data_IF_293464324229
#
_entry.id   IF_293464324229
#
_cell.length_a   1.000
_cell.length_b   1.000
_cell.length_c   1.000
_cell.angle_alpha   90.00
_cell.angle_beta   90.00
_cell.angle_gamma   90.00
#
_symmetry.space_group_name_H-M   'P 1'
#
loop_
_entity.id
_entity.type
_entity.pdbx_description
1 polymer ?
#
# COMPACT_ATOMS: atom_id res chain seq x y z
N UNK A 1 18.82 -9.15 6.58
CA UNK A 1 18.28 -8.79 7.59
C UNK A 1 17.51 -7.40 6.78
N UNK A 2 16.47 -7.23 7.50
CA UNK A 2 15.65 -5.68 7.47
C UNK A 2 16.33 -4.56 7.98
N UNK A 3 16.65 -3.43 7.00
CA UNK A 3 17.16 -1.87 8.70
C UNK A 3 16.50 -1.84 9.36
N UNK A 4 17.23 -1.82 10.58
CA UNK A 4 16.42 -1.41 12.07
C UNK A 4 15.49 -0.01 11.71
N UNK A 5 16.45 0.98 10.87
CA UNK A 5 15.98 2.11 10.49
C UNK A 5 14.31 1.96 9.88
N UNK A 6 14.24 0.65 9.16
CA UNK A 6 12.88 0.66 8.86
C UNK A 6 11.55 0.29 9.75
N UNK A 7 12.05 -0.13 10.68
CA UNK A 7 11.27 -0.57 12.13
C UNK A 7 11.16 0.68 12.61
N UNK A 8 12.10 1.15 12.80
CA UNK A 8 11.44 2.28 13.54
C UNK A 8 10.63 3.44 13.12
N UNK A 9 10.91 3.62 11.66
CA UNK A 9 10.17 4.43 11.20
C UNK A 9 8.48 4.09 10.94
N UNK A 10 8.51 2.68 10.78
CA UNK A 10 6.90 2.11 11.00
C UNK A 10 6.32 1.94 12.30
N UNK A 11 7.24 1.74 13.29
CA UNK A 11 6.33 2.17 14.92
C UNK A 11 6.49 3.25 14.99
N UNK A 12 7.19 4.37 14.88
CA UNK A 12 6.86 5.94 14.46
C UNK A 12 5.59 6.44 13.64
N UNK A 13 5.29 5.89 12.69
CA UNK A 13 3.91 5.79 11.45
C UNK A 13 2.86 5.53 12.64
N UNK A 14 3.08 4.50 12.99
CA UNK A 14 1.65 3.45 13.77
C UNK A 14 1.30 4.78 15.63
N UNK A 15 2.21 4.89 15.69
CA UNK A 15 2.43 6.05 17.57
C UNK A 15 1.47 7.48 16.44
N UNK A 16 2.17 7.81 15.51
CA UNK A 16 1.23 8.79 14.98
C UNK A 16 -0.14 8.46 13.69
N UNK A 17 0.05 7.77 13.63
CA UNK A 17 -1.72 7.41 13.31
C UNK A 17 -2.11 7.13 15.00
N UNK A 18 -1.93 6.58 15.82
CA UNK A 18 -2.78 6.17 17.19
C UNK A 18 -2.77 7.51 17.67
N UNK A 19 -2.16 8.73 17.85
CA UNK A 19 -2.27 9.69 17.88
C UNK A 19 -3.29 10.68 17.10
N UNK A 20 -3.35 10.33 16.20
CA UNK A 20 -4.53 11.21 15.02
C UNK A 20 -6.18 10.51 15.65
N UNK A 21 -5.73 9.01 15.72
CA UNK A 21 -7.19 8.58 16.08
C UNK A 21 -7.91 9.50 17.83
N UNK A 22 -6.68 9.36 18.59
CA UNK A 22 -7.10 9.71 19.83
C UNK A 22 -7.35 11.24 19.72
N UNK A 23 -7.23 12.37 18.89
CA UNK A 23 -7.30 13.56 18.34
C UNK A 23 -8.65 13.62 17.85
N UNK A 24 -9.42 12.73 16.93
CA UNK A 24 -10.04 13.05 16.27
C UNK A 24 -11.50 12.41 16.96
N UNK A 25 -11.24 11.88 18.28
CA UNK A 25 -12.30 11.63 19.07
C UNK A 25 -12.72 13.01 19.79
N UNK A 26 -11.74 13.74 19.83
CA UNK A 26 -11.62 14.83 20.55
C UNK A 26 -12.00 15.99 19.87
N UNK A 27 -12.39 15.94 18.27
CA UNK A 27 -12.39 17.09 16.80
C UNK A 27 -13.77 17.16 16.64
N UNK A 28 -14.42 18.22 16.91
CA UNK A 28 -15.56 18.34 17.06
C UNK A 28 -16.55 18.71 15.38
N UNK A 29 -17.48 18.06 15.11
CA UNK A 29 -18.23 17.68 13.97
C UNK A 29 -19.29 18.65 13.49
N UNK A 30 -18.97 19.03 12.35
CA UNK A 30 -20.32 20.62 11.71
C UNK A 30 -21.66 19.37 11.58
N UNK A 31 -22.51 19.58 12.01
CA UNK A 31 -24.08 18.83 11.62
C UNK A 31 -24.10 19.77 9.74
N UNK A 32 -24.11 18.72 9.43
CA UNK A 32 -24.34 19.19 7.37
C UNK A 32 -25.82 20.03 7.31
N UNK A 33 -26.76 19.39 7.95
CA UNK A 33 -28.03 19.95 7.78
C UNK A 33 -28.56 21.47 9.00
N UNK A 34 -28.09 21.45 10.07
CA UNK A 34 -28.48 22.58 10.80
C UNK A 34 -27.23 23.63 11.03
N UNK A 35 -26.14 23.86 10.50
CA UNK A 35 -25.05 24.33 10.63
C UNK A 35 -24.05 24.98 12.14
N UNK A 36 -25.33 24.40 13.37
CA UNK A 36 -24.72 24.42 14.07
C UNK A 36 -23.78 23.41 14.81
N UNK A 37 -22.66 23.69 15.52
CA UNK A 37 -21.50 23.32 15.74
C UNK A 37 -21.84 22.50 17.19
N UNK A 38 -21.71 20.99 16.90
CA UNK A 38 -22.65 19.80 18.01
C UNK A 38 -21.38 19.56 19.25
N UNK A 39 -21.70 20.64 20.40
CA UNK A 39 -19.99 20.33 20.96
C UNK A 39 -20.08 19.09 22.14
N UNK A 40 -20.86 18.10 22.11
CA UNK A 40 -21.33 17.19 22.87
C UNK A 40 -20.61 15.78 22.86
N UNK A 41 -19.36 15.64 23.48
CA UNK A 41 -18.40 14.62 23.42
C UNK A 41 -18.70 13.35 23.29
N UNK A 42 -20.24 13.06 23.84
CA UNK A 42 -20.58 11.80 24.19
C UNK A 42 -21.37 11.38 22.83
N UNK A 43 -22.00 12.13 22.01
CA UNK A 43 -22.75 12.01 20.51
C UNK A 43 -21.62 12.00 19.83
N UNK A 44 -20.71 12.90 19.91
CA UNK A 44 -19.29 12.91 19.13
C UNK A 44 -18.41 11.58 18.72
N UNK A 45 -17.82 11.25 19.86
CA UNK A 45 -17.73 9.53 20.57
C UNK A 45 -18.34 8.71 20.02
N UNK A 46 -19.71 8.45 20.08
CA UNK A 46 -20.65 7.46 19.54
C UNK A 46 -20.66 7.54 17.80
N UNK A 47 -20.77 8.53 17.42
CA UNK A 47 -21.12 8.41 16.08
C UNK A 47 -19.37 8.19 15.18
N UNK A 48 -18.49 8.49 15.80
CA UNK A 48 -17.01 7.99 15.16
C UNK A 48 -16.92 6.74 16.05
N UNK A 49 -17.49 6.38 16.89
CA UNK A 49 -17.08 4.44 17.01
C UNK A 49 -17.65 3.97 16.34
N UNK A 50 -18.64 4.10 15.86
CA UNK A 50 -19.79 3.03 14.84
C UNK A 50 -19.53 3.35 13.67
N UNK A 51 -19.12 4.77 12.83
CA UNK A 51 -18.97 4.21 11.45
C UNK A 51 -17.32 4.31 11.21
N UNK A 52 -16.12 5.19 11.99
CA UNK A 52 -14.60 4.90 11.39
C UNK A 52 -13.92 4.59 12.56
N UNK A 53 -14.21 4.38 13.68
CA UNK A 53 -13.32 3.61 14.64
C UNK A 53 -12.66 2.07 14.54
N UNK A 54 -13.75 1.50 13.68
CA UNK A 54 -13.37 0.07 13.74
C UNK A 54 -12.23 -0.31 12.25
N UNK A 55 -12.36 0.60 11.18
CA UNK A 55 -11.93 0.61 10.11
C UNK A 55 -9.93 1.48 10.44
N UNK A 56 -10.13 2.01 11.34
CA UNK A 56 -9.16 2.99 12.18
C UNK A 56 -8.11 2.14 13.29
N UNK A 57 -8.88 1.25 13.62
CA UNK A 57 -8.56 0.69 14.75
C UNK A 57 -7.89 -0.57 14.25
N UNK A 58 -8.88 -1.16 12.95
CA UNK A 58 -7.93 -2.42 12.27
C UNK A 58 -6.52 -1.98 11.51
N UNK A 59 -6.39 -0.63 10.99
CA UNK A 59 -5.44 -0.25 10.31
C UNK A 59 -4.03 0.09 10.96
N UNK A 60 -4.73 0.23 12.78
CA UNK A 60 -3.68 0.67 13.08
C UNK A 60 -3.00 -0.70 13.49
N UNK A 61 -3.37 -1.82 13.52
CA UNK A 61 -3.01 -2.88 14.29
C UNK A 61 -1.48 -3.27 13.61
N UNK A 62 0.03 -3.71 13.89
CA UNK A 62 0.66 -4.41 13.82
C UNK A 62 0.51 -5.55 13.19
N UNK A 63 0.10 -5.99 11.81
CA UNK A 63 -0.23 -7.14 11.06
C UNK A 63 0.97 -8.02 10.49
N UNK A 64 1.78 -7.10 10.32
CA UNK A 64 3.30 -8.12 10.30
C UNK A 64 3.83 -8.92 11.72
N UNK A 65 3.59 -8.14 12.66
CA UNK A 65 3.81 -9.00 14.02
C UNK A 65 3.13 -10.17 14.19
N UNK A 66 2.06 -9.63 13.83
CA UNK A 66 0.89 -11.10 14.21
C UNK A 66 1.41 -12.11 13.05
N UNK A 67 1.14 -11.84 11.72
CA UNK A 67 1.66 -12.91 10.67
C UNK A 67 2.82 -13.51 11.32
N UNK A 68 4.05 -12.71 11.48
CA UNK A 68 5.12 -14.16 12.32
C UNK A 68 5.10 -14.66 12.94
N UNK A 69 4.12 -14.03 14.30
CA UNK A 69 3.50 -14.50 15.74
C UNK A 69 2.99 -16.00 15.71
N UNK A 70 2.19 -15.84 14.27
CA UNK A 70 0.61 -16.94 14.18
C UNK A 70 1.30 -18.09 13.04
N UNK A 71 2.20 -18.29 13.11
CA UNK A 71 2.98 -19.11 12.19
C UNK A 71 2.59 -18.58 10.64
N UNK A 72 2.26 -18.02 10.11
CA UNK A 72 2.48 -17.53 9.10
C UNK A 72 1.36 -18.00 7.85
N UNK A 73 -0.65 -17.86 8.90
CA UNK A 73 -1.08 -18.40 8.09
C UNK A 73 -1.67 -17.51 7.03
N UNK A 74 -1.86 -18.16 5.55
CA UNK A 74 -2.53 -17.28 4.63
C UNK A 74 -3.58 -16.23 4.63
N UNK A 75 -4.95 -16.75 5.94
CA UNK A 75 -5.88 -15.58 6.07
C UNK A 75 -5.24 -14.48 6.78
N UNK A 76 -4.24 -14.25 7.38
CA UNK A 76 -3.53 -13.54 8.48
C UNK A 76 -3.08 -12.41 7.60
N UNK A 77 -2.81 -12.87 6.33
CA UNK A 77 -1.86 -12.40 4.89
C UNK A 77 -2.88 -11.52 3.75
N UNK A 78 -4.18 -11.79 4.13
CA UNK A 78 -5.22 -11.33 3.71
C UNK A 78 -5.46 -9.83 4.59
N UNK A 79 -5.58 -10.17 5.94
CA UNK A 79 -5.39 -9.36 6.85
C UNK A 79 -4.33 -7.99 6.68
N UNK A 80 -3.06 -8.22 5.80
CA UNK A 80 -2.13 -6.95 5.98
C UNK A 80 -2.79 -6.49 4.70
N UNK A 81 -3.92 -6.53 3.80
CA UNK A 81 -4.69 -5.60 3.13
C UNK A 81 -5.32 -4.83 3.56
N UNK A 82 -5.61 -4.76 4.98
CA UNK A 82 -6.60 -3.70 5.94
C UNK A 82 -5.71 -2.37 6.03
N UNK A 83 -4.16 -2.53 5.70
CA UNK A 83 -3.29 -1.69 5.70
C UNK A 83 -3.65 -0.60 4.35
N UNK A 84 -4.41 -1.37 3.82
CA UNK A 84 -4.69 -0.10 2.28
C UNK A 84 -5.93 0.68 2.59
N UNK A 85 -6.64 0.21 4.14
CA UNK A 85 -7.56 1.27 4.79
C UNK A 85 -6.82 2.68 5.28
N UNK A 86 -5.97 2.77 5.55
CA UNK A 86 -5.14 4.01 5.70
C UNK A 86 -4.87 4.64 4.36
N UNK A 87 -4.70 4.37 3.39
CA UNK A 87 -4.36 5.57 2.09
C UNK A 87 -5.94 6.21 1.57
N UNK A 88 -6.77 5.45 2.46
CA UNK A 88 -8.25 6.49 2.07
C UNK A 88 -8.23 7.45 3.13
N UNK A 89 -7.46 7.54 4.16
CA UNK A 89 -7.04 8.40 5.03
C UNK A 89 -6.35 9.64 4.47
N UNK A 90 -5.57 9.20 3.74
CA UNK A 90 -4.59 10.05 2.84
C UNK A 90 -5.30 10.96 2.08
N UNK A 91 -6.54 10.43 1.21
CA UNK A 91 -7.09 10.48 0.32
C UNK A 91 -8.15 11.53 1.17
N UNK A 92 -8.41 11.69 2.23
CA UNK A 92 -9.88 12.53 2.71
C UNK A 92 -9.20 13.64 3.53
N UNK A 93 -7.29 13.36 3.81
CA UNK A 93 -7.20 14.61 4.37
C UNK A 93 -6.58 15.81 2.94
N UNK A 94 -6.15 14.92 1.94
CA UNK A 94 -6.14 16.43 1.05
C UNK A 94 -7.60 16.09 0.10
N UNK A 95 -9.02 15.85 0.42
CA UNK A 95 -9.92 16.60 0.39
C UNK A 95 -10.30 17.92 0.91
N UNK A 96 -9.90 17.42 2.67
CA UNK A 96 -10.13 18.75 3.50
C UNK A 96 -9.09 19.60 2.62
N UNK A 97 -7.58 19.27 2.52
CA UNK A 97 -6.79 20.55 2.28
C UNK A 97 -6.82 21.15 0.64
N UNK A 98 -8.08 20.49 -0.09
CA UNK A 98 -8.21 20.60 -1.43
C UNK A 98 -9.34 21.64 -1.70
N UNK A 99 -10.08 21.98 -0.45
CA UNK A 99 -11.04 23.00 0.80
C UNK A 99 -10.44 24.29 0.89
N UNK A 100 -9.43 24.47 1.54
CA UNK A 100 -8.78 25.43 2.08
C UNK A 100 -8.27 26.27 0.42
N UNK A 101 -8.80 27.78 0.72
CA UNK A 101 -8.59 28.38 -0.26
C UNK A 101 -7.17 29.49 0.17
N UNK A 102 -6.70 29.22 1.17
CA UNK A 102 -5.17 29.09 1.12
C UNK A 102 -4.28 28.68 0.28
N UNK A 103 -4.49 27.48 -0.24
CA UNK A 103 -3.36 26.51 -1.03
C UNK A 103 -4.18 26.59 -2.52
N UNK A 104 -3.12 26.60 -3.26
CA UNK A 104 -3.29 26.37 -4.62
C UNK A 104 -4.06 25.03 -5.05
N UNK A 105 -5.94 25.06 -5.35
CA UNK A 105 -6.12 23.52 -5.72
C UNK A 105 -5.40 22.48 -6.58
N UNK A 106 -4.85 23.10 -8.29
CA UNK A 106 -4.36 22.65 -8.73
C UNK A 106 -2.45 22.24 -8.13
N UNK A 107 -2.13 22.52 -6.96
CA UNK A 107 -0.95 21.51 -6.64
C UNK A 107 -1.26 20.67 -5.77
N UNK A 108 -2.58 20.94 -4.62
CA UNK A 108 -2.81 19.82 -4.05
C UNK A 108 -3.35 18.70 -4.64
N UNK A 109 -4.48 18.95 -6.15
CA UNK A 109 -4.94 18.17 -6.46
C UNK A 109 -3.38 17.01 -7.42
N UNK A 110 -2.51 17.85 -7.90
CA UNK A 110 -1.52 17.00 -8.91
C UNK A 110 -0.17 16.36 -7.47
N UNK A 111 -0.19 16.90 -6.17
CA UNK A 111 0.06 15.84 -5.03
C UNK A 111 -0.36 14.42 -4.86
N UNK A 112 -1.63 14.76 -4.91
CA UNK A 112 -2.78 13.92 -4.73
C UNK A 112 -2.79 12.54 -5.51
N UNK A 113 -2.63 12.84 -6.72
CA UNK A 113 -2.66 12.46 -8.24
C UNK A 113 -1.18 11.42 -7.61
N UNK A 114 0.09 12.09 -7.77
CA UNK A 114 1.15 11.62 -7.23
C UNK A 114 1.26 10.39 -6.34
N UNK A 115 0.95 11.19 -5.17
CA UNK A 115 0.70 9.69 -4.32
C UNK A 115 0.13 8.64 -4.32
N UNK A 116 -1.26 8.98 -4.88
CA UNK A 116 -2.24 7.90 -5.41
C UNK A 116 -1.52 7.07 -6.17
N UNK A 117 -0.89 7.54 -7.12
CA UNK A 117 -0.17 6.76 -8.35
C UNK A 117 1.11 5.85 -7.72
N UNK A 118 1.46 6.59 -6.61
CA UNK A 118 3.20 5.72 -6.00
C UNK A 118 2.58 4.87 -5.28
N UNK A 119 0.97 4.77 -4.97
CA UNK A 119 0.38 3.59 -3.41
C UNK A 119 -0.14 2.41 -4.50
N UNK A 120 -0.58 2.58 -5.86
CA UNK A 120 -1.22 1.43 -6.36
C UNK A 120 0.31 1.08 -7.30
N UNK A 121 1.24 2.11 -7.25
CA UNK A 121 2.60 1.31 -8.26
C UNK A 121 3.08 0.45 -7.14
N UNK A 122 3.34 0.90 -5.80
CA UNK A 122 3.72 -0.59 -5.02
C UNK A 122 2.89 -1.41 -4.62
N UNK A 123 1.86 -1.24 -4.20
CA UNK A 123 0.25 -2.02 -4.21
C UNK A 123 0.89 -3.41 -5.66
N UNK A 124 0.47 -2.73 -6.59
CA UNK A 124 0.90 -3.27 -7.95
C UNK A 124 2.28 -4.71 -7.25
N UNK A 125 3.55 -3.62 -7.42
CA UNK A 125 4.79 -4.46 -7.30
C UNK A 125 4.87 -5.61 -6.06
N UNK A 126 4.28 -5.22 -4.92
CA UNK A 126 3.87 -5.99 -3.56
C UNK A 126 3.30 -7.37 -4.40
N UNK A 127 2.43 -6.86 -5.04
CA UNK A 127 0.97 -8.23 -5.61
C UNK A 127 2.40 -9.41 -6.97
N UNK A 128 2.68 -8.77 -7.28
CA UNK A 128 3.90 -9.47 -8.45
C UNK A 128 4.97 -10.27 -7.28
N UNK A 129 5.27 -9.73 -6.56
CA UNK A 129 6.51 -9.96 -5.94
C UNK A 129 5.91 -11.46 -5.15
N UNK A 130 4.56 -10.76 -4.12
CA UNK A 130 3.63 -11.66 -3.80
C UNK A 130 3.57 -13.46 -4.84
N UNK A 131 3.33 -12.99 -6.18
CA UNK A 131 2.74 -14.18 -6.98
C UNK A 131 4.08 -14.98 -7.32
N UNK A 132 5.36 -14.37 -7.58
CA UNK A 132 6.25 -14.86 -7.46
C UNK A 132 6.50 -16.04 -6.45
N UNK A 133 6.56 -15.54 -5.15
CA UNK A 133 6.91 -16.38 -4.21
C UNK A 133 6.27 -17.08 -4.09
N UNK A 134 4.97 -17.27 -4.34
CA UNK A 134 3.86 -18.59 -3.79
C UNK A 134 4.05 -19.82 -4.89
N UNK A 135 4.74 -19.40 -6.16
CA UNK A 135 4.81 -20.66 -6.76
C UNK A 135 6.34 -21.67 -6.50
N UNK A 136 5.74 -23.01 -6.42
CA UNK A 136 6.70 -23.96 -5.76
C UNK A 136 7.74 -23.58 -6.91
N UNK A 137 9.21 -24.25 -6.20
CA UNK A 137 10.38 -24.16 -7.26
C UNK A 137 10.58 -25.06 -8.25
N UNK A 138 9.41 -25.78 -8.64
CA UNK A 138 9.44 -27.29 -9.65
C UNK A 138 8.57 -26.42 -10.74
N UNK A 139 8.06 -25.10 -10.75
CA UNK A 139 7.48 -23.95 -11.63
C UNK A 139 8.02 -22.47 -11.63
N UNK A 140 8.95 -22.62 -11.22
CA UNK A 140 9.65 -21.48 -11.05
C UNK A 140 9.85 -20.79 -12.62
N UNK A 141 10.12 -21.27 -13.23
CA UNK A 141 10.41 -21.03 -14.98
C UNK A 141 9.20 -20.71 -15.53
N UNK A 142 7.93 -20.74 -15.57
CA UNK A 142 6.76 -20.59 -15.65
C UNK A 142 6.27 -19.09 -15.12
N UNK A 143 6.68 -18.54 -14.35
CA UNK A 143 6.25 -17.38 -13.51
C UNK A 143 6.90 -15.83 -14.47
N UNK A 144 6.08 -15.33 -14.42
CA UNK A 144 6.52 -13.61 -15.10
C UNK A 144 7.85 -13.59 -15.05
N UNK A 145 8.72 -13.92 -13.75
CA UNK A 145 9.78 -13.62 -13.41
C UNK A 145 11.00 -14.79 -14.18
N UNK A 146 10.68 -15.86 -14.07
CA UNK A 146 11.63 -17.31 -15.10
C UNK A 146 11.35 -16.76 -16.18
N UNK A 147 10.34 -16.70 -16.63
CA UNK A 147 10.13 -16.61 -18.10
C UNK A 147 11.12 -15.09 -18.35
N UNK A 148 11.13 -14.24 -17.89
CA UNK A 148 12.10 -13.16 -18.06
C UNK A 148 13.23 -13.35 -18.58
N UNK A 149 13.91 -12.86 -19.90
CA UNK A 149 15.23 -13.33 -20.06
C UNK A 149 15.63 -11.21 -20.24
N UNK A 150 16.20 -10.80 -19.52
CA UNK A 150 17.16 -9.42 -19.85
C UNK A 150 18.44 -9.79 -20.42
N UNK A 151 18.77 -9.72 -21.67
CA UNK A 151 19.85 -10.11 -21.90
C UNK A 151 20.60 -11.55 -22.30
N UNK A 152 21.85 -11.73 -21.86
CA UNK A 152 21.87 -12.88 -21.85
C UNK A 152 22.01 -13.67 -20.68
N UNK A 153 21.12 -12.61 -19.37
CA UNK A 153 21.20 -13.61 -18.28
C UNK A 153 19.55 -13.99 -18.29
N UNK A 154 19.51 -15.47 -18.05
CA UNK A 154 18.44 -16.13 -18.24
C UNK A 154 18.27 -16.28 -16.34
N UNK A 155 16.90 -15.80 -15.62
CA UNK A 155 17.10 -15.96 -14.06
C UNK A 155 16.13 -17.41 -14.03
N UNK A 156 17.01 -18.75 -14.53
CA UNK A 156 16.00 -19.79 -13.51
C UNK A 156 16.57 -20.27 -12.44
N UNK A 157 17.41 -19.63 -11.44
CA UNK A 157 17.18 -19.80 -10.00
C UNK A 157 16.62 -18.51 -9.34
N UNK A 158 15.29 -17.90 -9.56
CA UNK A 158 14.99 -16.76 -8.64
C UNK A 158 15.16 -16.82 -7.15
N UNK A 159 15.95 -18.16 -6.66
CA UNK A 159 16.01 -18.02 -5.19
C UNK A 159 17.13 -17.67 -4.75
N UNK A 160 18.39 -17.43 -5.76
CA UNK A 160 19.98 -17.23 -5.47
C UNK A 160 20.05 -15.67 -5.93
N UNK A 161 18.81 -15.21 -6.42
CA UNK A 161 19.47 -13.83 -6.56
C UNK A 161 19.02 -12.60 -5.18
N UNK A 162 20.19 -11.63 -4.75
CA UNK A 162 19.35 -10.29 -4.12
C UNK A 162 17.87 -10.41 -3.51
N UNK A 163 17.43 -10.12 -2.58
CA UNK A 163 15.86 -10.11 -2.27
C UNK A 163 16.02 -8.43 -3.03
N UNK A 164 16.99 -7.14 -2.91
CA UNK A 164 17.06 -6.34 -3.90
C UNK A 164 16.81 -6.14 -5.51
N UNK A 165 17.10 -7.26 -5.98
CA UNK A 165 16.93 -7.16 -7.15
C UNK A 165 15.72 -7.89 -7.38
N UNK A 166 15.24 -8.67 -6.20
CA UNK A 166 13.67 -9.26 -7.11
C UNK A 166 12.96 -7.97 -7.00
N UNK A 167 13.16 -6.95 -5.92
CA UNK A 167 11.88 -6.05 -5.78
C UNK A 167 12.31 -5.05 -6.56
N UNK A 168 13.48 -4.69 -7.37
CA UNK A 168 13.53 -4.04 -8.24
C UNK A 168 12.82 -4.42 -9.24
N UNK A 169 12.94 -5.61 -9.96
CA UNK A 169 11.76 -6.26 -11.03
C UNK A 169 11.00 -6.65 -10.65
N UNK A 170 10.16 -6.72 -9.86
CA UNK A 170 9.29 -6.66 -9.41
C UNK A 170 8.02 -5.16 -9.55
N UNK A 171 8.74 -4.07 -9.13
CA UNK A 171 8.40 -2.77 -9.46
C UNK A 171 8.49 -2.01 -10.73
N UNK A 172 9.55 -2.83 -10.98
CA UNK A 172 9.97 -2.21 -12.76
C UNK A 172 9.16 -3.08 -13.13
N UNK A 173 8.27 -4.39 -13.37
CA UNK A 173 7.09 -5.02 -13.93
C UNK A 173 6.27 -3.97 -13.75
N UNK A 174 5.81 -3.98 -12.25
CA UNK A 174 4.88 -3.27 -12.04
C UNK A 174 4.46 -1.48 -12.62
N UNK A 175 5.37 -1.20 -12.53
CA UNK A 175 5.44 0.30 -13.41
C UNK A 175 5.20 0.35 -14.86
N UNK A 176 6.20 -1.00 -15.50
CA UNK A 176 5.70 -1.03 -16.94
C UNK A 176 4.73 -1.28 -17.27
N UNK A 177 3.68 -2.45 -16.90
CA UNK A 177 2.37 -2.53 -16.72
C UNK A 177 1.24 -1.69 -16.40
N UNK A 178 1.70 -0.50 -15.69
CA UNK A 178 0.49 0.62 -14.94
C UNK A 178 0.89 1.29 -16.15
N UNK A 179 2.15 2.12 -16.59
CA UNK A 179 2.41 2.80 -17.71
C UNK A 179 1.83 2.50 -18.96
N UNK A 180 1.13 1.29 -19.09
CA UNK A 180 0.87 0.57 -20.69
C UNK A 180 2.12 0.62 -21.36
N UNK A 181 3.27 0.53 -20.78
CA UNK A 181 4.54 0.84 -21.95
C UNK A 181 4.45 -0.51 -22.63
N UNK A 182 4.20 -1.72 -22.07
CA UNK A 182 3.35 -3.10 -22.92
C UNK A 182 5.06 -3.41 -22.93
N UNK A 183 5.91 -3.26 -23.04
CA UNK A 183 7.55 -3.80 -23.30
C UNK A 183 7.70 -5.08 -23.20
N UNK A 184 7.07 -5.59 -21.89
CA UNK A 184 7.66 -6.43 -21.01
C UNK A 184 6.86 -7.84 -22.29
N UNK A 185 5.73 -7.59 -22.88
CA UNK A 185 5.44 -8.86 -23.64
C UNK A 185 5.92 -9.00 -24.55
N UNK A 186 6.47 -8.31 -25.26
CA UNK A 186 6.96 -7.86 -26.27
C UNK A 186 8.41 -8.13 -26.50
N UNK A 187 8.81 -8.54 -25.08
CA UNK A 187 10.08 -8.94 -24.80
C UNK A 187 10.14 -11.05 -24.47
N UNK A 188 8.86 -11.39 -24.07
CA UNK A 188 8.63 -12.61 -24.07
C UNK A 188 8.03 -13.08 -25.72
N UNK A 189 7.55 -12.29 -26.51
CA UNK A 189 7.15 -12.80 -27.71
C UNK A 189 8.12 -12.80 -28.79
N UNK A 190 9.20 -12.07 -28.17
CA UNK A 190 10.67 -12.05 -29.61
C UNK A 190 11.23 -13.19 -29.42
N UNK A 191 11.14 -14.19 -29.05
CA UNK A 191 11.47 -15.62 -29.36
C UNK A 191 10.73 -16.66 -30.39
N UNK A 192 10.24 -16.24 -30.99
CA UNK A 192 9.64 -16.36 -32.26
C UNK A 192 9.50 -16.97 -33.42
N UNK A 193 10.99 -16.24 -34.26
CA UNK A 193 11.01 -16.00 -35.17
C UNK A 193 12.63 -15.93 -35.51
N UNK A 194 13.52 -16.54 -35.11
CA UNK A 194 14.39 -16.48 -36.43
C UNK A 194 15.02 -17.84 -36.43
#
# INVERSE_FOLDING_TARGET
GLPENLFLLDIAGQLAFLFDIVVHFFLAYRHTDSHHLVYDRRLIALRYLKSRFIVDFLGCLPWDAIYKVCGRKEPIRYMLWIRLSRALRVTEFFEKLEKDIRINYLFIRIVKLIVVEYYCTHAAGCIFYYLATTVPPSKEGYTWIGSLQMGEYRYSNFREIDLWKRYILSLYFSVVTMVTVGRFFNFASGSGSI
#
